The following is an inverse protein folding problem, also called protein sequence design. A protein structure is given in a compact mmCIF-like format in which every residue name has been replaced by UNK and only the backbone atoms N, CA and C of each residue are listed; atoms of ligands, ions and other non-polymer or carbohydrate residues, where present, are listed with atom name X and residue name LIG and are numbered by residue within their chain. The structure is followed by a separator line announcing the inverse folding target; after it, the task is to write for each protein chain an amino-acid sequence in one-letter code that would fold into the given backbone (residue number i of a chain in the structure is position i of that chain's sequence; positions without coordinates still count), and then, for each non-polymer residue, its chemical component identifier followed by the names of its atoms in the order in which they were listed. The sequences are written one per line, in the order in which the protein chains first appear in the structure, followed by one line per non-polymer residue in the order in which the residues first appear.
data_IF_674773195289
#
_entry.id   IF_674773195289
#
_cell.length_a   1.000
_cell.length_b   1.000
_cell.length_c   1.000
_cell.angle_alpha   90.00
_cell.angle_beta   90.00
_cell.angle_gamma   90.00
#
_symmetry.space_group_name_H-M   'P 1'
#
loop_
_entity.id
_entity.type
_entity.pdbx_description
1 polymer ?
#
# COMPACT_ATOMS: atom_id res chain seq x y z
N UNK A 1 -3.48 -18.23 -21.77
CA UNK A 1 -3.40 -18.62 -20.44
C UNK A 1 -4.39 -18.54 -19.94
N UNK A 2 -5.73 -19.44 -19.61
CA UNK A 2 -6.96 -19.09 -18.98
C UNK A 2 -5.99 -19.56 -17.41
N UNK A 3 -5.95 -19.11 -16.39
CA UNK A 3 -5.63 -19.01 -15.00
C UNK A 3 -6.62 -19.88 -14.57
N UNK A 4 -6.72 -21.12 -14.33
CA UNK A 4 -7.94 -21.95 -13.61
C UNK A 4 -8.08 -20.77 -12.30
N UNK A 5 -9.22 -20.93 -12.03
CA UNK A 5 -10.55 -19.50 -11.46
C UNK A 5 -9.97 -19.95 -10.17
N UNK A 6 -10.16 -21.45 -9.69
CA UNK A 6 -9.73 -21.59 -8.59
C UNK A 6 -8.23 -21.08 -8.11
N UNK A 7 -7.75 -20.61 -8.74
CA UNK A 7 -5.55 -20.18 -8.40
C UNK A 7 -6.01 -18.80 -8.25
N UNK A 8 -6.90 -17.74 -8.95
CA UNK A 8 -6.66 -17.15 -8.04
C UNK A 8 -7.48 -16.91 -7.18
N UNK A 9 -8.72 -17.16 -6.57
CA UNK A 9 -9.24 -17.09 -5.48
C UNK A 9 -8.46 -17.95 -4.12
N UNK A 10 -7.21 -18.45 -4.64
CA UNK A 10 -6.00 -18.92 -3.59
C UNK A 10 -5.21 -17.55 -3.23
N UNK A 11 -4.78 -16.85 -4.70
CA UNK A 11 -4.13 -15.92 -4.94
C UNK A 11 -4.09 -14.79 -3.91
N UNK A 12 -5.74 -14.35 -4.01
CA UNK A 12 -6.01 -13.27 -3.37
C UNK A 12 -6.27 -13.56 -2.24
N UNK A 13 -6.14 -14.98 -1.55
CA UNK A 13 -6.73 -15.08 0.19
C UNK A 13 -5.00 -15.03 0.54
N UNK A 14 -3.68 -15.50 -0.57
CA UNK A 14 -2.83 -15.04 0.09
C UNK A 14 -2.24 -14.25 0.28
N UNK A 15 -2.40 -12.94 -1.04
CA UNK A 15 -2.08 -11.29 -1.23
C UNK A 15 -3.04 -10.97 0.30
N UNK A 16 -3.94 -11.03 0.85
CA UNK A 16 -4.39 -10.16 2.15
C UNK A 16 -3.79 -11.18 3.13
N UNK A 17 -3.37 -11.98 3.18
CA UNK A 17 -2.86 -12.49 4.35
C UNK A 17 -1.50 -11.95 4.74
N UNK A 18 -0.50 -12.03 3.44
CA UNK A 18 0.81 -11.07 3.41
C UNK A 18 0.03 -9.49 3.46
N UNK A 19 -0.81 -9.61 3.07
CA UNK A 19 -0.56 -7.54 3.53
C UNK A 19 -1.40 -7.23 5.26
N UNK A 20 -1.74 -8.66 5.70
CA UNK A 20 -1.94 -8.07 7.09
C UNK A 20 -3.73 -8.25 7.16
N UNK A 21 -4.29 -8.17 6.05
CA UNK A 21 -5.81 -7.47 5.89
C UNK A 21 -6.49 -8.72 6.19
N UNK A 22 -7.45 -8.31 7.14
CA UNK A 22 -8.64 -8.95 7.40
C UNK A 22 -10.03 -9.21 6.68
N UNK A 23 -10.44 -10.42 6.48
CA UNK A 23 -11.81 -10.74 5.58
C UNK A 23 -12.53 -9.39 5.87
N UNK A 24 -12.91 -8.67 7.00
CA UNK A 24 -13.76 -8.22 7.50
C UNK A 24 -13.50 -6.53 6.74
N UNK A 25 -12.12 -6.56 6.62
CA UNK A 25 -11.80 -5.08 6.06
C UNK A 25 -11.37 -5.19 4.88
N UNK A 26 -11.20 -5.90 4.01
CA UNK A 26 -11.87 -6.50 2.42
C UNK A 26 -13.18 -6.18 2.09
N UNK A 27 -13.56 -6.81 2.61
CA UNK A 27 -15.48 -7.10 2.23
C UNK A 27 -15.66 -5.43 2.29
N UNK A 28 -15.60 -4.57 3.47
CA UNK A 28 -16.05 -3.56 3.41
C UNK A 28 -15.76 -2.67 2.32
N UNK A 29 -13.79 -2.78 2.22
CA UNK A 29 -13.68 -1.95 1.33
C UNK A 29 -14.17 -2.18 -0.29
N UNK A 30 -14.94 -3.17 -0.04
CA UNK A 30 -15.38 -4.21 -1.55
C UNK A 30 -16.73 -4.19 -1.53
N UNK A 31 -17.42 -3.68 -0.79
CA UNK A 31 -19.18 -3.38 -0.53
C UNK A 31 -19.85 -4.45 -0.50
N UNK A 32 -19.07 -5.84 0.18
CA UNK A 32 -19.92 -6.90 0.20
C UNK A 32 -19.66 -7.23 1.81
N UNK A 33 -20.65 -8.01 2.02
CA UNK A 33 -20.64 -8.88 3.55
C UNK A 33 -19.55 -10.00 3.91
N UNK A 34 -18.49 -9.60 5.16
CA UNK A 34 -17.68 -11.02 5.20
C UNK A 34 -17.92 -12.35 4.95
N UNK A 35 -19.25 -12.28 5.49
CA UNK A 35 -19.53 -13.84 5.20
C UNK A 35 -19.96 -14.47 3.39
N UNK A 36 -20.00 -13.13 2.51
CA UNK A 36 -19.77 -13.38 1.24
C UNK A 36 -18.47 -13.69 0.50
N UNK A 37 -17.42 -12.55 0.82
CA UNK A 37 -16.45 -12.79 1.22
C UNK A 37 -15.78 -14.18 1.23
N UNK A 38 -16.08 -14.50 2.45
CA UNK A 38 -15.64 -16.07 2.82
C UNK A 38 -15.92 -17.46 2.01
N UNK A 39 -17.72 -16.73 1.59
CA UNK A 39 -17.89 -17.97 0.61
C UNK A 39 -17.19 -18.10 -0.82
N UNK A 40 -16.44 -16.71 -1.08
CA UNK A 40 -15.34 -16.70 -2.04
C UNK A 40 -14.35 -17.34 -2.05
N UNK A 41 -13.71 -17.23 -1.01
CA UNK A 41 -12.21 -17.46 -0.30
C UNK A 41 -12.33 -19.20 0.01
N UNK A 42 -13.23 -19.24 0.17
CA UNK A 42 -13.52 -21.02 0.71
C UNK A 42 -13.86 -21.83 -0.95
N UNK A 43 -13.60 -21.39 -1.92
CA UNK A 43 -14.28 -21.50 -3.14
C UNK A 43 -15.98 -22.11 -3.19
N UNK A 44 -16.53 -21.82 -2.36
CA UNK A 44 -18.44 -22.29 -2.12
C UNK A 44 -18.98 -21.13 -3.25
N UNK A 45 -18.61 -19.78 -3.40
CA UNK A 45 -19.62 -19.38 -4.48
C UNK A 45 -18.62 -18.44 -5.09
N UNK A 46 -18.80 -18.15 -6.46
CA UNK A 46 -17.90 -17.66 -7.91
C UNK A 46 -18.78 -15.82 -7.42
N UNK A 47 -17.27 -15.31 -7.86
CA UNK A 47 -18.05 -14.00 -7.59
C UNK A 47 -18.08 -13.62 -9.35
N UNK A 48 -19.16 -12.43 -9.52
CA UNK A 48 -19.09 -11.47 -10.87
C UNK A 48 -17.31 -11.03 -11.10
N UNK A 49 -17.02 -10.85 -12.40
CA UNK A 49 -15.98 -10.93 -12.97
C UNK A 49 -15.74 -9.02 -12.04
N UNK A 50 -17.13 -8.31 -12.24
CA UNK A 50 -17.14 -6.80 -11.64
C UNK A 50 -16.76 -6.75 -10.18
N UNK A 51 -16.81 -7.70 -9.29
CA UNK A 51 -16.44 -7.72 -7.66
C UNK A 51 -15.02 -7.85 -8.06
N UNK A 52 -14.56 -9.16 -8.47
CA UNK A 52 -13.16 -9.94 -8.35
C UNK A 52 -12.34 -8.60 -8.78
N UNK A 53 -12.88 -7.82 -9.86
CA UNK A 53 -12.16 -6.15 -10.33
C UNK A 53 -11.69 -5.52 -9.16
N UNK A 54 -13.12 -5.16 -8.35
CA UNK A 54 -13.26 -4.59 -7.03
C UNK A 54 -12.19 -4.80 -5.72
N UNK A 55 -12.44 -6.01 -5.66
CA UNK A 55 -11.60 -7.04 -4.93
C UNK A 55 -10.47 -6.75 -4.71
N UNK A 56 -9.52 -7.25 -6.40
CA UNK A 56 -8.33 -6.59 -6.91
C UNK A 56 -7.78 -5.51 -6.37
N UNK A 57 -8.20 -4.08 -7.06
CA UNK A 57 -8.09 -2.82 -6.85
C UNK A 57 -8.26 -2.95 -5.25
N UNK A 58 -9.47 -3.11 -4.59
CA UNK A 58 -8.93 -2.48 -3.53
C UNK A 58 -8.01 -3.29 -2.10
N UNK A 59 -7.80 -4.29 -3.22
CA UNK A 59 -6.60 -5.18 -1.84
C UNK A 59 -5.25 -4.45 -2.38
N UNK A 60 -4.99 -4.03 -3.35
CA UNK A 60 -3.90 -3.45 -3.96
C UNK A 60 -3.72 -1.83 -3.26
N UNK A 61 -4.90 -1.31 -2.75
CA UNK A 61 -5.00 -0.21 -2.00
C UNK A 61 -4.21 -0.29 -0.95
N UNK A 62 -4.96 -1.34 0.09
CA UNK A 62 -3.86 -2.34 1.01
C UNK A 62 -2.39 -2.56 1.27
N UNK A 63 -1.73 -2.55 -0.08
CA UNK A 63 -0.74 -2.91 -0.06
C UNK A 63 0.36 -1.73 0.60
N UNK A 64 1.01 -2.61 1.76
CA UNK A 64 2.23 -1.98 2.57
C UNK A 64 3.40 -1.61 1.96
N UNK A 65 3.79 -2.54 1.01
CA UNK A 65 4.87 -1.76 0.01
C UNK A 65 4.74 -0.62 -0.69
N UNK A 66 3.33 -0.08 -0.80
CA UNK A 66 3.31 0.94 -1.60
C UNK A 66 3.93 2.46 -1.07
N UNK A 67 4.87 3.02 -1.20
CA UNK A 67 5.00 4.16 -0.85
C UNK A 67 4.42 5.27 -0.24
N UNK A 68 4.00 5.64 0.71
CA UNK A 68 2.72 6.82 0.75
C UNK A 68 3.62 8.00 0.66
N UNK A 69 3.08 8.53 -0.94
CA UNK A 69 3.56 9.22 -1.20
C UNK A 69 3.06 11.05 -0.99
N UNK A 70 3.12 12.17 0.03
CA UNK A 70 2.70 12.69 0.43
C UNK A 70 3.32 14.00 0.23
N UNK A 71 2.90 15.15 -0.50
CA UNK A 71 2.94 16.17 -0.75
C UNK A 71 3.25 17.14 0.13
N UNK A 72 4.41 17.92 0.73
CA UNK A 72 4.41 19.02 1.39
C UNK A 72 5.13 20.48 0.70
N UNK A 73 4.60 21.34 1.04
CA UNK A 73 4.29 22.68 0.37
C UNK A 73 6.10 23.24 1.14
N UNK A 74 5.68 23.45 2.45
CA UNK A 74 6.78 23.97 3.31
C UNK A 74 6.97 22.99 4.79
N UNK A 75 8.39 22.86 4.94
CA UNK A 75 8.65 21.84 6.02
C UNK A 75 9.92 22.34 6.50
N UNK A 76 9.45 22.84 7.79
CA UNK A 76 10.31 23.11 9.04
C UNK A 76 11.06 22.36 9.61
N UNK A 77 12.54 21.51 9.82
CA UNK A 77 13.42 20.94 10.48
C UNK A 77 14.26 21.10 11.46
N UNK A 78 14.50 20.85 12.60
CA UNK A 78 15.61 21.30 13.38
C UNK A 78 16.04 20.23 14.00
N UNK A 79 17.74 20.65 13.56
CA UNK A 79 18.42 19.26 13.99
C UNK A 79 19.45 19.72 15.15
N UNK A 80 19.67 18.73 16.38
CA UNK A 80 20.55 19.30 17.41
C UNK A 80 21.52 19.39 17.20
N UNK A 81 22.30 19.44 15.99
CA UNK A 81 23.40 19.47 16.22
C UNK A 81 24.03 20.36 14.44
N UNK A 82 25.30 20.53 14.79
CA UNK A 82 26.29 21.81 13.89
C UNK A 82 26.89 20.89 12.83
N UNK A 83 26.89 19.79 12.75
CA UNK A 83 27.31 18.70 11.64
C UNK A 83 26.20 18.98 10.20
N UNK A 84 26.38 20.08 9.53
CA UNK A 84 25.61 20.31 8.09
C UNK A 84 26.19 19.32 7.61
N UNK A 85 26.99 18.35 7.16
CA UNK A 85 27.33 17.71 6.30
C UNK A 85 26.53 16.22 6.45
N UNK A 86 26.76 15.77 7.52
CA UNK A 86 26.30 14.52 7.99
C UNK A 86 24.68 14.50 7.91
N UNK A 87 24.06 15.38 8.24
CA UNK A 87 22.34 15.57 7.73
C UNK A 87 22.12 15.84 6.56
N UNK A 88 22.45 16.54 5.45
CA UNK A 88 22.62 16.41 4.07
C UNK A 88 22.70 15.40 3.50
N UNK A 89 23.82 14.40 3.87
CA UNK A 89 24.63 13.10 3.10
C UNK A 89 23.76 12.19 3.66
N UNK A 90 23.91 11.76 4.88
CA UNK A 90 23.60 10.52 5.93
C UNK A 90 22.49 10.45 5.78
N UNK A 91 21.67 11.56 6.17
CA UNK A 91 20.03 11.31 6.39
C UNK A 91 19.34 11.81 5.33
N UNK A 92 19.13 12.90 5.37
CA UNK A 92 18.64 13.64 3.59
C UNK A 92 18.70 12.43 2.20
N UNK A 93 19.84 12.54 2.17
CA UNK A 93 20.62 12.40 0.81
C UNK A 93 20.71 12.26 -0.38
N UNK A 94 20.68 14.06 0.02
CA UNK A 94 20.46 14.93 -0.52
C UNK A 94 22.24 15.63 -1.31
N UNK A 95 22.38 16.43 -2.27
CA UNK A 95 23.43 16.88 -3.33
C UNK A 95 23.78 18.06 -2.24
N UNK A 96 24.67 18.70 -1.56
CA UNK A 96 24.82 20.20 -1.29
C UNK A 96 25.40 21.02 -2.22
N UNK A 97 25.62 20.30 -3.32
CA UNK A 97 26.27 21.40 -4.64
C UNK A 97 24.88 22.29 -5.20
N UNK A 98 24.14 21.32 -4.94
CA UNK A 98 22.20 21.75 -5.48
C UNK A 98 21.64 23.02 -4.65
N UNK A 99 21.97 22.78 -3.37
CA UNK A 99 21.17 23.76 -2.37
C UNK A 99 21.50 25.13 -2.74
N UNK A 100 20.77 25.95 -2.11
CA UNK A 100 21.04 27.55 -2.17
C UNK A 100 20.77 27.64 -0.73
N UNK A 101 22.25 28.51 -0.40
CA UNK A 101 22.33 29.07 0.42
C UNK A 101 22.35 30.37 1.09
N UNK A 102 21.30 30.61 2.03
CA UNK A 102 20.98 31.89 2.31
C UNK A 102 21.59 32.69 3.54
N UNK A 103 22.80 33.37 3.81
CA UNK A 103 23.17 34.21 5.30
C UNK A 103 21.96 34.94 5.62
N UNK A 104 21.94 34.82 6.59
CA UNK A 104 20.60 35.43 7.43
C UNK A 104 21.29 36.14 8.34
#
# INVERSE_FOLDING_TARGET
MVLNEEQWIKELREKRIAYGISQGRLAVASGITREYLNKIESGKMKPSKELLETLHKELARFNPETPLTMLFDYVKIRFPTLDIQHIIKDILKLNINYMLHEDY
#
